data_IF_900736081844
#
_entry.id   IF_900736081844
#
_cell.length_a   1.000
_cell.length_b   1.000
_cell.length_c   1.000
_cell.angle_alpha   90.00
_cell.angle_beta   90.00
_cell.angle_gamma   90.00
#
_symmetry.space_group_name_H-M   'P 1'
#
loop_
_entity.id
_entity.type
_entity.pdbx_description
1 polymer ?
#
# COMPACT_ATOMS: atom_id res chain seq x y z
N UNK A 1 -36.12 12.47 -12.33
CA UNK A 1 -36.57 12.20 -10.62
C UNK A 1 -34.84 11.40 -10.50
N UNK A 2 -34.10 11.83 -9.96
CA UNK A 2 -33.07 11.30 -9.37
C UNK A 2 -32.86 11.39 -7.42
N UNK A 3 -33.08 10.66 -6.50
CA UNK A 3 -32.44 11.31 -5.54
C UNK A 3 -31.16 11.54 -5.27
N UNK A 4 -30.82 13.06 -4.75
CA UNK A 4 -29.80 13.08 -3.84
C UNK A 4 -29.51 12.23 -2.88
N UNK A 5 -28.31 11.20 -3.52
CA UNK A 5 -28.33 10.22 -1.99
C UNK A 5 -27.02 10.78 -1.63
N UNK A 6 -27.38 11.52 -0.51
CA UNK A 6 -27.01 12.10 0.30
C UNK A 6 -25.51 11.00 1.41
N UNK A 7 -24.50 11.20 0.88
CA UNK A 7 -22.98 10.44 1.62
C UNK A 7 -23.45 10.21 3.19
N UNK A 8 -23.62 9.01 3.00
CA UNK A 8 -23.65 8.41 4.81
C UNK A 8 -22.37 8.39 5.44
N UNK A 9 -22.47 9.91 5.81
CA UNK A 9 -21.03 10.09 6.26
C UNK A 9 -19.95 9.53 7.45
N UNK A 10 -20.80 8.72 8.33
CA UNK A 10 -20.59 7.96 9.92
C UNK A 10 -19.98 6.85 8.95
N UNK A 11 -20.90 6.31 8.12
CA UNK A 11 -20.45 4.83 7.38
C UNK A 11 -19.14 4.65 6.51
N UNK A 12 -18.79 5.70 5.70
CA UNK A 12 -17.51 6.41 5.21
C UNK A 12 -16.61 6.27 6.05
N UNK A 13 -16.58 7.05 7.26
CA UNK A 13 -15.85 6.53 8.54
C UNK A 13 -15.82 5.80 8.79
N UNK A 14 -16.78 4.91 8.99
CA UNK A 14 -16.25 3.48 9.83
C UNK A 14 -15.54 2.33 8.65
N UNK A 15 -16.17 2.60 7.81
CA UNK A 15 -15.38 1.83 6.23
C UNK A 15 -14.51 1.89 5.92
N UNK A 16 -13.68 3.33 5.98
CA UNK A 16 -12.78 3.76 6.21
C UNK A 16 -11.31 3.30 7.00
N UNK A 17 -11.79 3.09 8.32
CA UNK A 17 -11.45 3.10 9.20
C UNK A 17 -10.92 3.98 10.03
N UNK A 18 -11.02 5.39 9.61
CA UNK A 18 -11.31 6.97 9.74
C UNK A 18 -10.93 6.86 11.54
N UNK A 19 -9.76 6.80 12.02
CA UNK A 19 -9.13 7.19 13.79
C UNK A 19 -10.23 8.11 14.24
N UNK A 20 -10.30 8.08 15.52
CA UNK A 20 -10.96 8.92 16.71
C UNK A 20 -10.80 10.70 16.21
N UNK A 21 -8.70 10.49 16.36
CA UNK A 21 -8.34 12.09 15.62
C UNK A 21 -8.54 12.44 14.78
N UNK A 22 -8.92 11.64 13.58
CA UNK A 22 -8.78 12.31 12.37
C UNK A 22 -10.75 12.10 11.94
N UNK A 23 -11.60 11.94 13.00
CA UNK A 23 -12.89 12.13 12.27
C UNK A 23 -13.26 12.99 12.21
N UNK A 24 -13.38 14.14 12.90
CA UNK A 24 -13.32 15.53 13.04
C UNK A 24 -13.16 16.49 11.59
N UNK A 25 -11.83 16.43 11.39
CA UNK A 25 -11.77 17.28 9.75
C UNK A 25 -12.01 16.47 8.96
N UNK A 26 -11.97 14.90 9.05
CA UNK A 26 -12.78 14.18 7.89
C UNK A 26 -13.91 14.50 7.56
N UNK A 27 -14.68 14.64 8.78
CA UNK A 27 -16.04 14.41 8.21
C UNK A 27 -16.54 16.21 8.23
N UNK A 28 -15.84 16.88 8.12
CA UNK A 28 -15.96 18.59 7.63
C UNK A 28 -15.73 18.44 5.95
N UNK A 29 -14.76 17.81 5.92
CA UNK A 29 -14.15 17.88 4.33
C UNK A 29 -15.02 16.98 3.55
N UNK A 30 -16.06 16.24 4.01
CA UNK A 30 -17.43 15.45 3.55
C UNK A 30 -18.86 16.03 3.44
N UNK A 31 -18.78 16.92 4.73
CA UNK A 31 -19.71 18.15 4.93
C UNK A 31 -19.94 19.19 3.76
N UNK A 32 -18.69 19.19 3.35
CA UNK A 32 -18.32 20.52 2.40
C UNK A 32 -18.86 19.70 1.13
N UNK A 33 -19.29 20.50 0.19
CA UNK A 33 -19.49 19.99 -1.82
C UNK A 33 -18.19 19.92 -1.90
N UNK A 34 -18.79 18.72 -2.83
CA UNK A 34 -17.38 18.89 -3.72
C UNK A 34 -17.15 19.62 -4.69
N UNK A 35 -15.69 20.63 -4.58
CA UNK A 35 -15.34 21.37 -5.59
C UNK A 35 -14.78 20.90 -7.15
N UNK A 36 -14.94 21.44 -7.90
CA UNK A 36 -14.24 21.22 -9.41
C UNK A 36 -13.20 20.33 -9.48
N UNK A 37 -12.26 20.60 -8.81
CA UNK A 37 -11.24 19.54 -8.55
C UNK A 37 -11.42 18.13 -7.86
N UNK A 38 -12.35 17.58 -7.04
CA UNK A 38 -12.63 16.52 -6.45
C UNK A 38 -13.62 16.22 -7.30
N UNK A 39 -14.57 17.01 -8.15
CA UNK A 39 -15.43 16.13 -9.39
C UNK A 39 -14.23 15.58 -10.34
N UNK A 40 -13.55 16.51 -10.32
CA UNK A 40 -12.09 16.00 -11.44
C UNK A 40 -11.47 14.57 -10.91
N UNK A 41 -11.11 14.62 -9.53
CA UNK A 41 -10.43 13.37 -8.97
C UNK A 41 -11.47 12.05 -9.11
N UNK A 42 -13.02 12.30 -8.17
CA UNK A 42 -13.59 11.34 -8.71
C UNK A 42 -13.96 10.61 -10.58
N UNK A 43 -14.06 11.39 -11.64
CA UNK A 43 -13.83 10.60 -12.84
C UNK A 43 -12.67 10.28 -12.94
N UNK A 44 -11.32 10.59 -12.72
CA UNK A 44 -10.35 9.78 -12.74
C UNK A 44 -10.39 8.20 -12.01
N UNK A 45 -10.58 8.52 -10.68
CA UNK A 45 -10.86 6.65 -9.89
C UNK A 45 -12.27 6.24 -10.79
N UNK A 46 -13.35 6.57 -10.96
CA UNK A 46 -14.09 5.68 -12.31
C UNK A 46 -13.75 5.27 -13.31
N UNK A 47 -12.49 6.51 -14.00
CA UNK A 47 -12.04 5.44 -15.20
C UNK A 47 -11.17 4.33 -14.88
N UNK A 48 -10.30 4.50 -13.36
CA UNK A 48 -9.61 3.04 -13.27
C UNK A 48 -10.02 2.22 -12.41
N UNK A 49 -11.10 2.55 -12.19
CA UNK A 49 -11.96 1.02 -11.60
C UNK A 49 -11.87 -0.05 -12.37
N UNK A 50 -11.25 -1.36 -12.06
CA UNK A 50 -11.32 -2.62 -12.84
C UNK A 50 -10.28 -2.21 -13.81
N UNK A 51 -9.29 -1.60 -14.06
CA UNK A 51 -8.19 -1.36 -14.76
C UNK A 51 -6.81 -1.58 -13.90
N UNK A 52 -5.95 -2.29 -14.23
CA UNK A 52 -4.72 -1.94 -13.67
C UNK A 52 -3.22 -1.86 -15.01
N UNK A 53 -2.29 -1.67 -14.30
CA UNK A 53 -1.27 -0.99 -15.39
C UNK A 53 -1.56 0.25 -15.78
N UNK A 54 -2.13 0.80 -14.81
CA UNK A 54 -2.18 2.59 -15.64
C UNK A 54 -1.47 3.31 -14.56
N UNK A 55 -0.72 3.99 -15.13
CA UNK A 55 0.26 4.87 -14.23
C UNK A 55 -0.96 5.69 -13.00
N UNK A 56 -0.29 5.93 -12.03
CA UNK A 56 -1.33 6.89 -10.94
C UNK A 56 -1.35 8.21 -11.54
N UNK A 57 -2.55 8.95 -11.41
CA UNK A 57 -2.68 10.03 -11.98
C UNK A 57 -1.50 11.46 -11.56
N UNK A 58 -0.72 12.00 -12.96
CA UNK A 58 0.00 13.19 -12.71
C UNK A 58 -0.19 14.34 -11.82
N UNK A 59 -1.38 14.67 -10.79
CA UNK A 59 -1.66 15.75 -10.00
C UNK A 59 -2.65 16.64 -11.35
N UNK A 60 -3.90 16.63 -10.51
CA UNK A 60 -4.48 17.64 -10.71
C UNK A 60 -5.28 18.64 -9.16
N UNK A 61 -4.80 18.14 -8.34
CA UNK A 61 -5.48 18.89 -7.26
C UNK A 61 -4.85 18.35 -5.78
N UNK A 62 -4.64 18.59 -4.59
CA UNK A 62 -3.55 18.90 -3.39
C UNK A 62 -4.48 17.75 -2.95
N UNK A 63 -3.56 17.13 -1.80
CA UNK A 63 -3.51 16.06 -1.11
C UNK A 63 -5.53 16.04 -0.22
N UNK A 64 -5.84 16.62 -0.01
CA UNK A 64 -7.39 16.74 0.90
C UNK A 64 -8.32 16.75 -0.46
N UNK A 65 -7.79 17.25 -1.56
CA UNK A 65 -8.92 16.69 -2.79
C UNK A 65 -9.07 15.85 -3.02
N UNK A 66 -7.94 14.51 -2.76
CA UNK A 66 -7.88 13.34 -3.22
C UNK A 66 -8.39 12.48 -2.53
N UNK A 67 -8.14 13.36 -1.07
CA UNK A 67 -8.89 12.47 0.35
C UNK A 67 -10.48 12.15 0.31
N UNK A 68 -10.91 13.61 0.13
CA UNK A 68 -12.28 14.11 -0.33
C UNK A 68 -13.13 12.79 -1.69
N UNK A 69 -11.99 12.73 -2.77
CA UNK A 69 -12.58 12.00 -3.70
C UNK A 69 -12.25 10.61 -3.67
N UNK A 70 -11.38 10.18 -2.99
CA UNK A 70 -11.58 8.30 -2.43
C UNK A 70 -12.62 8.66 -1.41
N UNK A 71 -12.72 8.87 -0.83
CA UNK A 71 -13.91 9.13 0.38
C UNK A 71 -15.24 8.44 -0.19
N UNK A 72 -15.55 9.91 -1.17
CA UNK A 72 -16.80 10.03 -1.65
C UNK A 72 -16.68 9.05 -2.86
N UNK A 73 -15.77 8.24 -3.40
CA UNK A 73 -15.61 7.08 -4.36
C UNK A 73 -16.27 5.89 -3.33
N UNK A 74 -15.48 5.64 -2.34
CA UNK A 74 -15.60 4.74 -1.48
C UNK A 74 -17.40 3.72 -1.70
N UNK A 75 -18.58 4.10 -1.98
CA UNK A 75 -19.45 3.25 -1.82
C UNK A 75 -19.69 2.52 -3.56
N UNK A 76 -19.23 3.19 -4.83
CA UNK A 76 -19.05 2.62 -5.88
C UNK A 76 -17.92 1.88 -5.93
N UNK A 77 -16.68 1.99 -4.99
CA UNK A 77 -15.63 0.84 -5.08
C UNK A 77 -16.37 -0.31 -4.23
N UNK A 78 -17.49 -0.05 -3.63
CA UNK A 78 -17.66 -1.41 -2.49
C UNK A 78 -18.66 -2.16 -3.45
N UNK A 79 -19.51 -1.51 -4.01
CA UNK A 79 -20.17 -1.65 -4.58
C UNK A 79 -19.35 -2.90 -6.00
N UNK A 80 -18.85 -2.18 -6.62
CA UNK A 80 -17.88 -3.41 -7.72
C UNK A 80 -17.12 -4.31 -6.87
N UNK A 81 -16.77 -4.21 -5.80
CA UNK A 81 -16.19 -5.52 -5.10
C UNK A 81 -17.43 -7.00 -4.80
N UNK A 82 -18.43 -6.11 -3.78
CA UNK A 82 -19.18 -6.81 -3.93
C UNK A 82 -20.07 -7.85 -4.88
N UNK A 83 -20.12 -7.18 -6.56
CA UNK A 83 -20.74 -7.40 -7.66
C UNK A 83 -19.99 -8.26 -8.02
N UNK A 84 -18.98 -8.57 -7.65
CA UNK A 84 -17.61 -9.68 -7.94
C UNK A 84 -17.38 -10.46 -6.76
N UNK A 85 -18.39 -10.86 -5.83
CA UNK A 85 -18.53 -11.29 -5.09
C UNK A 85 -17.53 -11.88 -3.82
N UNK A 86 -16.37 -10.60 -3.96
CA UNK A 86 -15.35 -10.55 -3.24
C UNK A 86 -15.75 -10.55 -1.83
N UNK A 87 -15.45 -11.44 -0.86
CA UNK A 87 -15.63 -11.72 1.03
C UNK A 87 -16.35 -10.45 1.53
N UNK A 88 -16.52 -9.64 2.30
CA UNK A 88 -16.75 -9.20 2.70
C UNK A 88 -15.92 -8.52 4.10
N UNK A 89 -14.55 -9.13 4.26
CA UNK A 89 -13.72 -9.35 5.20
C UNK A 89 -12.63 -8.91 4.54
N UNK A 90 -12.50 -9.25 2.92
CA UNK A 90 -11.33 -9.07 2.39
C UNK A 90 -11.47 -7.45 1.79
N UNK A 91 -13.07 -6.56 1.33
CA UNK A 91 -13.05 -5.71 1.13
C UNK A 91 -12.63 -4.90 2.54
N UNK A 92 -13.37 -5.50 3.49
CA UNK A 92 -13.29 -4.84 4.82
C UNK A 92 -11.70 -3.97 5.22
N UNK A 93 -10.99 -5.50 5.39
CA UNK A 93 -9.50 -5.03 5.66
C UNK A 93 -8.70 -4.40 4.21
N UNK A 94 -9.12 -4.10 2.97
CA UNK A 94 -8.26 -3.75 1.98
C UNK A 94 -8.50 -1.78 2.30
N UNK A 95 -9.85 -1.71 2.38
CA UNK A 95 -10.64 -0.38 2.33
C UNK A 95 -10.02 0.39 3.32
N UNK A 96 -10.00 -0.24 4.82
CA UNK A 96 -9.33 0.21 6.61
C UNK A 96 -7.96 0.52 5.83
N UNK A 97 -7.21 0.98 4.65
CA UNK A 97 -6.06 1.27 5.05
C UNK A 97 -6.23 3.14 4.37
N UNK A 98 -7.27 3.23 3.70
CA UNK A 98 -7.69 4.56 4.06
C UNK A 98 -7.03 5.61 5.15
N UNK A 99 -8.09 5.00 6.06
CA UNK A 99 -7.68 5.47 7.63
C UNK A 99 -6.45 5.37 8.15
N UNK A 100 -5.66 4.09 7.90
CA UNK A 100 -4.29 4.10 7.75
C UNK A 100 -3.21 4.85 7.40
N UNK A 101 -3.54 5.33 6.33
CA UNK A 101 -2.76 6.70 5.71
C UNK A 101 -3.51 7.73 6.20
N UNK A 102 -4.30 8.23 6.43
CA UNK A 102 -4.77 9.32 6.75
C UNK A 102 -3.86 9.53 8.19
N UNK A 103 -4.36 8.34 9.22
CA UNK A 103 -3.07 8.63 10.64
C UNK A 103 -1.81 8.54 10.27
N UNK A 104 -1.42 8.01 9.31
CA UNK A 104 0.25 7.90 9.08
C UNK A 104 0.60 9.41 9.05
N UNK A 105 -0.14 10.10 7.65
CA UNK A 105 -0.06 11.86 7.71
C UNK A 105 -0.09 12.53 8.42
N UNK A 106 -0.93 12.61 9.51
CA UNK A 106 -1.10 12.82 10.44
C UNK A 106 0.31 12.87 11.69
N UNK A 107 0.74 11.98 11.87
CA UNK A 107 1.93 11.53 12.50
C UNK A 107 3.04 12.04 11.83
N UNK A 108 3.09 11.89 10.93
CA UNK A 108 4.78 12.54 9.71
C UNK A 108 4.74 13.78 9.91
N UNK A 109 3.31 14.71 9.62
CA UNK A 109 3.45 15.74 9.51
C UNK A 109 3.05 16.55 10.34
N UNK A 110 1.92 16.53 11.13
CA UNK A 110 1.71 17.14 12.48
C UNK A 110 0.77 17.96 11.98
N UNK A 111 0.03 17.57 10.79
CA UNK A 111 -1.29 18.27 10.21
C UNK A 111 -1.90 17.48 9.61
N UNK A 112 -3.31 17.86 9.56
CA UNK A 112 -4.48 16.55 8.97
C UNK A 112 -4.25 16.88 7.38
N UNK A 113 -4.23 15.44 6.75
CA UNK A 113 -3.68 15.31 5.39
C UNK A 113 -3.88 13.07 5.18
N UNK A 114 -2.93 13.35 3.76
CA UNK A 114 -2.82 12.33 2.62
C UNK A 114 -1.69 12.62 2.23
N UNK A 115 -0.67 12.26 2.58
CA UNK A 115 0.78 12.67 1.45
C UNK A 115 0.74 11.83 0.99
N UNK A 116 0.30 10.45 1.09
CA UNK A 116 0.30 9.02 0.10
C UNK A 116 -1.01 9.03 -0.36
N UNK A 117 -1.58 9.82 -1.15
CA UNK A 117 -3.20 10.02 -1.63
C UNK A 117 -2.18 9.10 -3.24
N UNK A 118 -1.33 9.65 -3.60
CA UNK A 118 -1.26 8.46 -5.25
C UNK A 118 -1.10 7.43 -5.11
N UNK A 119 -0.93 6.58 -3.67
CA UNK A 119 -0.85 5.28 -3.00
C UNK A 119 -2.23 4.76 -3.35
N UNK A 120 -2.96 5.18 -2.40
CA UNK A 120 -4.40 5.20 -2.51
C UNK A 120 -5.62 5.19 -3.59
N UNK A 121 -5.13 5.93 -4.87
CA UNK A 121 -5.24 5.76 -5.99
C UNK A 121 -5.22 4.37 -6.43
N UNK A 122 -4.47 3.78 -5.99
CA UNK A 122 -4.14 2.55 -6.79
C UNK A 122 -4.60 1.31 -6.00
N UNK A 123 -5.17 1.85 -4.79
CA UNK A 123 -6.36 0.89 -4.00
C UNK A 123 -7.42 0.93 -4.48
N UNK A 124 -7.88 2.23 -5.12
CA UNK A 124 -9.56 2.41 -5.48
C UNK A 124 -9.88 1.42 -7.10
N UNK A 125 -8.62 0.82 -7.80
CA UNK A 125 -8.77 0.56 -9.08
C UNK A 125 -9.57 -0.50 -8.81
N UNK A 126 -9.87 -1.44 -7.91
CA UNK A 126 -10.29 -2.79 -7.54
C UNK A 126 -9.50 -3.71 -7.82
N UNK A 127 -8.27 -3.54 -8.16
CA UNK A 127 -6.69 -4.52 -8.51
C UNK A 127 -6.42 -4.76 -7.45
N UNK A 128 -6.28 -4.00 -5.96
CA UNK A 128 -5.85 -4.51 -5.27
C UNK A 128 -6.43 -4.72 -3.95
N UNK A 129 -5.75 -6.08 -2.94
CA UNK A 129 -6.80 -6.68 -2.30
C UNK A 129 -5.66 -7.12 -1.17
N UNK A 130 -6.24 -6.79 0.68
CA UNK A 130 -5.78 -7.33 1.41
C UNK A 130 -5.96 -8.64 2.44
N UNK A 131 -4.88 -9.90 1.90
CA UNK A 131 -5.36 -11.45 2.33
C UNK A 131 -3.95 -11.29 3.41
N UNK A 132 -5.05 -11.33 4.65
CA UNK A 132 -4.13 -11.69 5.64
C UNK A 132 -3.20 -10.39 6.36
N UNK A 133 -1.82 -10.82 5.92
CA UNK A 133 -0.90 -9.83 6.53
C UNK A 133 -0.59 -8.62 5.25
N UNK A 134 -0.40 -9.42 4.15
CA UNK A 134 0.02 -8.95 3.06
C UNK A 134 -1.23 -8.09 1.99
N UNK A 135 -1.02 -7.26 1.53
CA UNK A 135 -1.90 -6.91 0.44
C UNK A 135 -1.02 -7.22 -0.70
N UNK A 136 -1.89 -8.06 -2.04
CA UNK A 136 -1.84 -8.35 -3.33
C UNK A 136 -2.38 -7.23 -4.58
N UNK A 137 -1.81 -6.49 -5.21
CA UNK A 137 -2.51 -6.17 -6.68
C UNK A 137 -2.32 -7.20 -7.72
N UNK A 138 -3.02 -7.49 -8.51
CA UNK A 138 -2.89 -7.65 -9.83
C UNK A 138 -2.20 -6.50 -11.06
N UNK A 139 -1.31 -6.96 -11.43
CA UNK A 139 -0.64 -6.04 -12.04
C UNK A 139 0.47 -6.56 -13.66
N UNK A 140 0.92 -5.99 -13.75
CA UNK A 140 1.03 -6.46 -15.30
C UNK A 140 3.07 -6.84 -14.97
N UNK A 141 3.50 -7.55 -15.39
CA UNK A 141 4.96 -8.17 -15.17
C UNK A 141 5.56 -6.83 -15.40
N UNK A 142 6.88 -7.14 -14.22
CA UNK A 142 7.81 -5.82 -14.72
C UNK A 142 8.98 -6.44 -15.84
N UNK A 143 9.78 -5.43 -15.95
CA UNK A 143 10.70 -5.85 -17.13
C UNK A 143 11.83 -6.56 -16.29
N UNK A 144 12.64 -7.37 -16.89
CA UNK A 144 14.07 -7.85 -15.97
C UNK A 144 13.60 -9.50 -15.39
N UNK A 145 12.16 -9.95 -14.78
CA UNK A 145 11.81 -11.17 -14.73
C UNK A 145 12.72 -11.97 -15.77
N UNK A 146 13.43 -13.54 -15.75
CA UNK A 146 13.78 -14.22 -16.77
C UNK A 146 12.40 -15.25 -17.24
N UNK A 147 12.11 -15.15 -18.17
CA UNK A 147 10.73 -15.88 -18.71
C UNK A 147 9.63 -15.36 -18.43
N UNK A 148 9.55 -14.14 -17.95
CA UNK A 148 8.38 -13.33 -17.66
C UNK A 148 7.93 -12.69 -19.11
N UNK A 149 6.88 -13.41 -19.50
CA UNK A 149 6.18 -12.72 -20.91
C UNK A 149 5.41 -11.27 -20.47
N UNK A 150 6.05 -10.14 -21.90
CA UNK A 150 5.42 -8.73 -21.10
C UNK A 150 4.04 -8.76 -21.27
N UNK A 151 3.14 -9.67 -21.40
CA UNK A 151 1.94 -9.60 -20.63
C UNK A 151 1.32 -10.32 -20.05
N UNK A 152 1.99 -10.91 -19.27
CA UNK A 152 1.85 -12.01 -18.32
C UNK A 152 1.75 -10.80 -17.34
N UNK A 153 0.80 -10.97 -15.90
CA UNK A 153 0.88 -10.78 -14.96
C UNK A 153 0.83 -10.99 -13.58
N UNK A 154 1.12 -10.81 -12.39
CA UNK A 154 1.97 -10.85 -11.32
C UNK A 154 1.39 -10.05 -10.42
N UNK A 155 1.62 -10.72 -8.95
CA UNK A 155 1.28 -9.89 -7.96
C UNK A 155 1.67 -9.33 -7.22
N UNK A 156 1.89 -8.07 -7.12
CA UNK A 156 2.51 -7.10 -6.56
C UNK A 156 2.11 -7.28 -5.02
N UNK A 157 3.22 -7.86 -4.34
CA UNK A 157 3.31 -6.89 -2.82
C UNK A 157 3.19 -6.24 -2.16
N UNK A 158 2.62 -5.61 -1.19
CA UNK A 158 2.22 -4.99 -0.50
C UNK A 158 2.33 -4.87 1.10
N UNK A 159 3.05 -3.96 1.81
CA UNK A 159 3.02 -4.71 3.37
C UNK A 159 2.46 -3.19 4.22
N UNK A 160 1.08 -3.41 4.30
CA UNK A 160 0.48 -2.30 5.19
C UNK A 160 1.22 -2.39 6.49
N UNK A 161 1.12 -0.94 7.15
CA UNK A 161 1.68 -0.48 8.57
C UNK A 161 0.24 -0.65 9.37
N UNK A 162 0.26 -1.84 10.35
CA UNK A 162 -0.38 -2.39 10.92
C UNK A 162 0.17 -2.90 12.34
N UNK A 163 -0.25 -1.50 13.33
CA UNK A 163 0.19 -1.37 14.35
C UNK A 163 -0.08 -2.77 15.75
N UNK A 164 1.03 -3.42 15.96
CA UNK A 164 0.94 -4.79 16.85
C UNK A 164 0.70 -6.04 16.33
N UNK A 165 0.97 -5.63 14.77
CA UNK A 165 1.05 -6.71 13.78
C UNK A 165 2.03 -7.17 13.10
N UNK A 166 3.15 -7.78 13.55
CA UNK A 166 4.90 -7.69 12.97
C UNK A 166 4.50 -8.88 11.65
N UNK A 167 5.79 -8.86 10.77
CA UNK A 167 5.94 -9.52 8.98
C UNK A 167 6.00 -10.97 9.48
N UNK A 168 5.40 -11.54 10.83
CA UNK A 168 5.99 -12.77 11.35
C UNK A 168 5.95 -13.97 10.03
N UNK A 169 6.88 -15.26 9.77
CA UNK A 169 6.65 -15.77 8.67
C UNK A 169 5.53 -16.52 8.29
N UNK A 170 4.92 -17.32 9.82
CA UNK A 170 3.39 -17.47 9.76
C UNK A 170 2.54 -16.74 8.97
N UNK A 171 2.48 -15.29 9.44
CA UNK A 171 1.50 -14.42 8.92
C UNK A 171 1.85 -14.08 7.22
N UNK A 172 2.96 -13.88 6.71
CA UNK A 172 3.43 -13.83 5.46
C UNK A 172 3.19 -15.42 4.81
N UNK A 173 3.12 -16.70 5.05
CA UNK A 173 2.90 -17.80 4.58
C UNK A 173 1.23 -17.88 4.27
N UNK A 174 1.07 -17.98 5.50
CA UNK A 174 -0.88 -17.55 5.31
C UNK A 174 -1.40 -16.47 4.71
N UNK A 175 -0.77 -15.35 4.29
CA UNK A 175 -0.88 -14.42 3.27
C UNK A 175 -0.54 -15.21 1.66
N UNK A 176 0.54 -15.67 1.75
CA UNK A 176 0.70 -16.16 0.44
C UNK A 176 -0.29 -17.48 -0.06
N UNK A 177 -0.93 -18.30 0.70
CA UNK A 177 -1.74 -19.05 0.76
C UNK A 177 -3.19 -18.84 0.24
N UNK A 178 -3.57 -17.78 0.92
CA UNK A 178 -4.70 -17.09 0.86
C UNK A 178 -4.86 -16.76 -1.02
N UNK A 179 -3.63 -16.07 -0.97
CA UNK A 179 -3.39 -15.06 -2.58
C UNK A 179 -3.65 -16.04 -4.24
N UNK A 180 -3.31 -17.28 -4.07
CA UNK A 180 -3.22 -18.73 -4.70
C UNK A 180 -4.91 -18.34 -5.42
N UNK A 181 -5.80 -18.89 -4.52
CA UNK A 181 -7.04 -19.62 -4.86
C UNK A 181 -7.82 -18.23 -4.68
N UNK A 182 -7.70 -17.20 -4.12
CA UNK A 182 -8.27 -16.05 -4.36
C UNK A 182 -8.05 -15.52 -5.46
N UNK A 183 -7.14 -15.18 -6.47
CA UNK A 183 -6.97 -14.55 -7.32
C UNK A 183 -7.28 -15.65 -8.66
N UNK A 184 -7.19 -16.76 -8.69
CA UNK A 184 -7.41 -17.96 -9.61
C UNK A 184 -9.08 -18.02 -9.56
N UNK A 185 -9.44 -17.69 -8.48
CA UNK A 185 -11.66 -17.51 -8.36
C UNK A 185 -11.73 -16.32 -8.89
N UNK A 186 -11.28 -14.77 -8.92
CA UNK A 186 -11.93 -13.45 -8.86
C UNK A 186 -10.98 -13.13 -9.84
N UNK A 187 -9.81 -13.61 -10.45
CA UNK A 187 -9.24 -12.75 -11.79
C UNK A 187 -8.42 -14.47 -12.84
N UNK A 188 -9.25 -15.29 -13.16
CA UNK A 188 -9.43 -16.49 -13.79
C UNK A 188 -9.04 -16.26 -15.50
N UNK A 189 -9.48 -15.03 -15.92
CA UNK A 189 -8.34 -14.61 -17.10
C UNK A 189 -6.42 -14.25 -17.17
N UNK A 190 -6.48 -13.95 -15.57
CA UNK A 190 -4.81 -13.80 -15.34
C UNK A 190 -4.68 -14.40 -14.43
N UNK A 191 -4.14 -15.66 -15.28
CA UNK A 191 -3.21 -16.93 -14.33
C UNK A 191 -2.07 -15.94 -13.92
N UNK A 192 -2.19 -15.78 -12.44
CA UNK A 192 -0.45 -15.23 -11.95
C UNK A 192 0.15 -16.12 -11.49
N UNK A 193 1.71 -16.98 -11.83
CA UNK A 193 2.29 -17.73 -11.38
C UNK A 193 3.39 -16.74 -10.49
N UNK A 194 3.78 -15.76 -10.26
CA UNK A 194 5.00 -15.57 -9.65
C UNK A 194 3.51 -14.20 -8.85
N UNK A 195 4.91 -14.06 -7.63
CA UNK A 195 4.47 -12.55 -6.72
C UNK A 195 5.58 -11.99 -7.06
N UNK A 196 5.73 -9.95 -7.41
CA UNK A 196 6.44 -9.21 -6.98
C UNK A 196 6.64 -8.55 -6.08
N UNK A 197 7.76 -8.24 -5.37
CA UNK A 197 7.67 -7.01 -4.51
C UNK A 197 8.97 -5.85 -4.65
N UNK A 198 8.90 -5.00 -4.90
CA UNK A 198 9.30 -3.45 -4.89
C UNK A 198 9.89 -2.77 -3.48
N UNK A 199 10.61 -2.75 -3.07
CA UNK A 199 10.79 -2.46 -1.17
C UNK A 199 12.26 -2.51 -1.19
N UNK A 200 12.23 -1.48 0.24
CA UNK A 200 13.79 -1.12 0.67
C UNK A 200 14.47 -2.43 1.61
N UNK A 201 13.23 -3.30 2.04
CA UNK A 201 13.16 -4.62 2.95
C UNK A 201 14.24 -5.43 2.08
N UNK A 202 14.05 -5.21 1.10
CA UNK A 202 14.79 -6.11 -0.38
C UNK A 202 16.81 -5.30 -0.03
N UNK A 203 16.69 -4.53 0.18
CA UNK A 203 18.00 -4.56 0.43
C UNK A 203 18.88 -5.54 0.97
N UNK A 204 19.80 -5.76 0.03
CA UNK A 204 20.77 -7.39 0.45
C UNK A 204 21.42 -6.50 1.50
N UNK A 205 21.90 -5.48 2.18
CA UNK A 205 22.35 -5.15 3.91
C UNK A 205 21.25 -5.39 4.42
N UNK A 206 20.00 -5.71 4.39
CA UNK A 206 19.41 -6.67 5.54
C UNK A 206 19.60 -8.04 6.11
N UNK A 207 20.17 -8.35 4.94
CA UNK A 207 20.43 -9.85 4.72
C UNK A 207 21.64 -10.04 5.53
N UNK A 208 22.75 -9.57 5.40
CA UNK A 208 24.50 -8.83 5.81
C UNK A 208 24.10 -8.96 7.17
N UNK A 209 23.13 -7.82 7.49
CA UNK A 209 23.53 -7.21 8.83
C UNK A 209 22.53 -8.20 10.42
N UNK A 210 21.09 -8.01 9.68
CA UNK A 210 20.07 -8.48 10.72
C UNK A 210 20.33 -10.31 10.92
N UNK A 211 19.82 -10.55 11.86
CA UNK A 211 19.52 -11.82 12.26
C UNK A 211 19.07 -12.46 11.04
N UNK A 212 19.44 -14.26 10.61
CA UNK A 212 18.26 -14.59 10.11
C UNK A 212 16.86 -14.93 10.38
N UNK A 213 17.26 -15.26 11.87
CA UNK A 213 15.60 -15.51 12.37
C UNK A 213 14.60 -14.27 12.64
N UNK A 214 14.85 -12.90 12.15
CA UNK A 214 14.50 -11.69 12.27
C UNK A 214 13.35 -12.06 11.34
N UNK A 215 11.77 -11.37 11.08
CA UNK A 215 11.25 -11.47 10.51
C UNK A 215 11.62 -10.79 9.21
N UNK A 216 11.84 -9.38 9.38
CA UNK A 216 12.77 -8.60 7.61
C UNK A 216 13.61 -9.95 6.73
N UNK A 217 14.35 -10.51 8.02
CA UNK A 217 15.58 -11.40 7.10
C UNK A 217 14.85 -12.55 6.32
N UNK A 218 13.56 -12.89 7.24
CA UNK A 218 12.76 -14.33 6.58
C UNK A 218 11.98 -13.84 5.77
N UNK A 219 11.36 -12.45 5.38
CA UNK A 219 10.59 -12.24 4.28
C UNK A 219 11.50 -11.61 3.22
N UNK A 220 12.62 -11.22 3.05
CA UNK A 220 13.52 -10.70 2.11
C UNK A 220 14.41 -11.95 1.53
N UNK A 221 14.59 -13.24 2.16
CA UNK A 221 15.06 -14.03 1.82
C UNK A 221 14.15 -15.03 1.05
N UNK A 222 12.14 -14.75 0.93
CA UNK A 222 12.20 -15.61 -0.29
C UNK A 222 12.22 -15.00 -1.50
N UNK A 223 12.94 -13.78 -1.81
CA UNK A 223 12.76 -13.23 -2.95
C UNK A 223 13.90 -13.27 -3.15
N UNK A 224 13.51 -13.76 -5.41
CA UNK A 224 14.86 -13.79 -5.79
C UNK A 224 15.02 -12.28 -6.42
N UNK A 225 16.00 -11.78 -6.20
CA UNK A 225 16.71 -10.74 -6.92
C UNK A 225 16.68 -10.36 -8.47
N UNK A 226 15.75 -8.80 -8.85
CA UNK A 226 16.39 -8.96 -10.02
C UNK A 226 16.58 -7.39 -10.69
N UNK A 227 16.82 -7.00 -11.62
CA UNK A 227 16.99 -5.51 -11.88
C UNK A 227 18.18 -4.91 -11.05
N UNK A 228 18.30 -3.56 -11.41
CA UNK A 228 19.55 -3.04 -10.34
C UNK A 228 18.83 -2.40 -9.01
N UNK A 229 19.58 -2.33 -8.05
CA UNK A 229 19.16 -1.70 -6.55
C UNK A 229 19.16 -0.22 -6.86
N UNK A 230 17.68 0.52 -6.60
CA UNK A 230 17.89 2.02 -6.56
C UNK A 230 17.77 2.76 -5.43
N UNK A 231 19.14 3.77 -5.21
CA UNK A 231 19.58 4.69 -4.24
C UNK A 231 18.31 5.45 -4.02
N UNK A 232 17.91 5.15 -2.85
CA UNK A 232 16.42 5.54 -1.87
C UNK A 232 16.97 6.27 -0.36
N UNK A 233 17.70 6.97 -0.02
CA UNK A 233 18.23 7.09 1.06
C UNK A 233 17.51 7.51 2.62
N UNK A 234 15.93 8.00 1.84
CA UNK A 234 14.92 7.87 2.40
C UNK A 234 14.46 7.26 2.93
N UNK A 235 13.90 6.30 2.33
CA UNK A 235 12.76 4.99 2.55
C UNK A 235 13.11 4.37 3.58
N UNK A 236 14.17 4.05 3.83
CA UNK A 236 14.04 3.37 5.11
C UNK A 236 13.99 4.10 6.54
N UNK A 237 14.44 5.37 6.62
CA UNK A 237 14.35 6.26 7.37
C UNK A 237 12.67 6.40 7.32
N UNK A 238 12.41 6.87 6.81
CA UNK A 238 10.53 7.12 6.38
C UNK A 238 9.90 6.10 6.91
N UNK A 239 10.35 4.73 6.35
CA UNK A 239 9.43 3.87 6.70
C UNK A 239 9.82 3.11 8.47
N UNK A 240 11.12 3.46 9.25
CA UNK A 240 11.43 3.18 10.23
C UNK A 240 10.95 4.27 11.42
N UNK A 241 10.99 5.68 11.14
CA UNK A 241 10.46 7.01 11.82
C UNK A 241 9.46 7.85 11.54
N UNK A 242 8.77 8.02 10.12
CA UNK A 242 8.49 8.47 9.70
C UNK A 242 9.00 9.86 10.18
N UNK A 243 10.13 10.10 9.37
CA UNK A 243 10.60 11.05 9.08
C UNK A 243 11.61 11.13 7.69
N UNK A 244 11.72 12.13 6.89
CA UNK A 244 12.27 12.90 5.39
C UNK A 244 13.70 12.98 5.52
N UNK A 245 13.77 13.48 7.01
CA UNK A 245 15.00 14.39 7.80
C UNK A 245 16.29 13.24 7.95
N UNK A 246 17.03 13.54 6.87
CA UNK A 246 18.20 12.28 7.44
C UNK A 246 19.73 13.16 7.54
N UNK A 247 19.00 14.47 8.06
CA UNK A 247 20.17 15.54 8.91
C UNK A 247 20.53 15.72 9.84
N UNK A 248 19.43 15.18 10.92
CA UNK A 248 19.03 14.72 12.31
C UNK A 248 18.92 13.69 12.89
N UNK A 249 19.28 12.40 12.21
CA UNK A 249 19.14 11.66 12.56
C UNK A 249 19.73 10.94 13.91
N UNK A 250 20.88 11.87 14.47
CA UNK A 250 21.38 11.58 15.81
C UNK A 250 19.92 11.60 16.86
N UNK A 251 19.18 12.55 16.96
CA UNK A 251 17.72 12.15 17.41
C UNK A 251 16.85 10.91 17.67
N UNK A 252 17.58 10.16 16.34
CA UNK A 252 15.93 9.16 16.45
C UNK A 252 16.46 8.14 17.49
N UNK A 253 15.12 7.46 17.75
CA UNK A 253 15.41 6.72 18.73
C UNK A 253 16.21 5.25 17.84
N UNK A 254 16.49 4.08 19.34
CA UNK A 254 17.52 3.51 18.80
C UNK A 254 17.05 2.57 20.10
N UNK A 255 15.74 1.95 19.86
CA UNK A 255 15.01 0.60 20.92
C UNK A 255 15.45 -0.46 20.13
N UNK A 256 14.86 -0.58 18.78
CA UNK A 256 14.83 -1.55 18.05
C UNK A 256 16.17 -1.70 17.19
N UNK A 257 16.38 -2.89 17.29
CA UNK A 257 17.17 -3.81 16.31
C UNK A 257 17.64 -2.71 14.46
N UNK A 258 15.96 -3.05 14.11
CA UNK A 258 15.93 -2.73 13.03
C UNK A 258 16.30 -1.02 12.82
N UNK A 259 15.93 -0.32 13.99
CA UNK A 259 16.39 1.43 14.11
C UNK A 259 17.49 1.68 14.29
N UNK A 260 18.85 0.73 15.23
CA UNK A 260 20.14 0.58 15.09
C UNK A 260 20.30 0.19 14.10
N UNK A 261 20.39 -0.78 12.81
CA UNK A 261 20.83 -1.08 11.79
C UNK A 261 20.32 -0.13 10.58
N UNK A 262 19.26 0.99 10.81
CA UNK A 262 18.90 1.61 9.53
C UNK A 262 20.22 3.06 10.20
N UNK A 263 20.19 3.33 11.08
CA UNK A 263 20.99 4.22 11.54
C UNK A 263 22.87 4.64 11.60
N UNK A 264 22.88 3.03 11.72
CA UNK A 264 24.43 2.60 11.83
C UNK A 264 24.77 2.84 10.71
N UNK A 265 23.48 2.06 9.80
CA UNK A 265 24.52 2.08 8.08
C UNK A 265 24.74 3.38 7.43
N UNK A 266 23.63 4.69 7.68
CA UNK A 266 24.08 6.32 7.66
C UNK A 266 25.08 6.41 8.33
N UNK A 267 24.98 6.06 9.17
CA UNK A 267 26.56 6.75 10.30
C UNK A 267 27.71 6.54 9.92
N UNK A 268 27.59 5.11 9.18
CA UNK A 268 28.59 4.77 8.34
C UNK A 268 28.91 5.06 7.39
N UNK A 269 28.12 6.28 6.76
CA UNK A 269 28.69 6.71 5.43
C UNK A 269 27.91 5.65 4.52
N UNK A 270 27.11 4.84 4.82
CA UNK A 270 26.41 4.05 3.63
C UNK A 270 24.95 4.63 3.23
N UNK A 271 24.74 4.09 2.16
CA UNK A 271 23.03 4.45 1.31
C UNK A 271 21.99 3.25 1.54
N UNK A 272 20.88 3.53 1.72
CA UNK A 272 19.83 3.23 1.69
C UNK A 272 19.39 2.64 0.10
N UNK A 273 19.13 1.48 0.01
CA UNK A 273 18.50 0.89 -1.31
C UNK A 273 17.29 0.07 -1.39
N UNK A 274 16.36 0.41 -2.77
CA UNK A 274 15.40 -0.33 -2.62
C UNK A 274 15.64 -1.39 -3.76
N UNK A 275 15.52 -2.82 -3.79
CA UNK A 275 15.51 -4.06 -4.29
C UNK A 275 14.07 -4.56 -4.87
N UNK A 276 14.08 -5.04 -6.26
CA UNK A 276 13.24 -5.90 -6.90
C UNK A 276 13.57 -7.19 -6.25
N UNK A 277 12.12 -7.54 -6.28
CA UNK A 277 12.65 -9.52 -6.20
C UNK A 277 10.81 -9.84 -6.14
N UNK A 278 10.81 -11.47 -6.71
CA UNK A 278 10.33 -12.39 -6.85
C UNK A 278 9.91 -13.08 -6.18
N UNK A 279 8.91 -14.38 -6.40
CA UNK A 279 8.97 -15.90 -5.67
C UNK A 279 7.60 -16.40 -6.36
N UNK A 280 7.69 -17.79 -6.70
CA UNK A 280 7.13 -18.40 -7.43
C UNK A 280 5.84 -18.61 -6.49
N UNK A 281 4.51 -18.61 -6.56
CA UNK A 281 3.65 -18.96 -5.99
C UNK A 281 3.32 -20.35 -6.00
N UNK A 282 3.06 -21.53 -4.53
CA UNK A 282 2.67 -22.27 -5.12
C UNK A 282 1.41 -22.96 -5.18
N UNK A 283 1.20 -23.72 -6.46
CA UNK A 283 -0.41 -24.06 -6.78
C UNK A 283 -0.82 -25.21 -6.50
#
# INVERSE_FOLDING_TARGET
MTPSDSINIEEILELAAVRADDRVETRALLESAPSAEVEAALAVLRSRLGNFGEKPPSSAGGQLVWMSALLRFLPEQLSWYRDRGIPEEVIRATVADIGRHIAISRVTTGFFGLETWRWLTEHATGTLYQLGRLQFQIQPGPEGIADLASNEAVLGIHIPEEEGRPLSPAAVEDSLARAVPFFAEFFPRQPVRLANCVSWLLDPYLLETLPPQSNIAQFASRFTLYGELLDTPSDAVYFTFRRRDVQNIAALPRDTALQRTVLGRIENGGSWQVGQGYLQLSF
#
